data_IF_558680295659
#
_entry.id   IF_558680295659
#
_cell.length_a   1.000
_cell.length_b   1.000
_cell.length_c   1.000
_cell.angle_alpha   90.00
_cell.angle_beta   90.00
_cell.angle_gamma   90.00
#
_symmetry.space_group_name_H-M   'P 1'
#
loop_
_entity.id
_entity.type
_entity.pdbx_description
1 polymer ?
#
# COMPACT_ATOMS: atom_id res chain seq x y z
N UNK A 1 -9.79 7.00 23.39
CA UNK A 1 -10.34 6.28 22.13
C UNK A 1 -10.10 5.23 22.20
N UNK A 2 -10.85 4.28 20.87
CA UNK A 2 -10.59 3.26 20.22
C UNK A 2 -9.70 4.02 18.98
N UNK A 3 -8.44 3.13 18.73
CA UNK A 3 -7.53 3.95 17.73
C UNK A 3 -6.57 3.23 16.99
N UNK A 4 -7.86 2.38 16.15
CA UNK A 4 -7.89 1.67 14.98
C UNK A 4 -6.69 2.81 13.41
N UNK A 5 -7.01 3.52 13.75
CA UNK A 5 -6.17 4.53 12.86
C UNK A 5 -4.67 4.31 13.32
N UNK A 6 -4.44 4.68 14.36
CA UNK A 6 -2.60 4.21 14.59
C UNK A 6 -1.90 2.87 14.00
N UNK A 7 -3.00 2.29 14.24
CA UNK A 7 -2.47 1.06 13.78
C UNK A 7 -2.47 0.58 12.62
N UNK A 8 -3.26 1.50 11.52
CA UNK A 8 -3.29 0.79 10.28
C UNK A 8 -2.58 2.22 9.59
N UNK A 9 -2.51 3.84 10.47
CA UNK A 9 -1.37 4.36 9.66
C UNK A 9 -0.58 5.15 9.95
N UNK A 10 -0.02 4.31 11.27
CA UNK A 10 1.12 4.62 11.95
C UNK A 10 1.75 6.42 12.47
N UNK A 11 3.00 6.30 12.15
CA UNK A 11 3.05 8.06 12.17
C UNK A 11 2.19 9.13 11.57
N UNK A 12 1.50 8.56 10.40
CA UNK A 12 0.72 9.44 9.81
C UNK A 12 -0.34 9.63 10.66
N UNK A 13 -0.72 8.81 11.74
CA UNK A 13 -2.02 9.43 12.60
C UNK A 13 -1.48 10.31 13.01
N UNK A 14 -0.10 10.49 13.67
CA UNK A 14 0.66 11.36 14.59
C UNK A 14 0.73 12.38 14.04
N UNK A 15 0.45 12.76 12.66
CA UNK A 15 0.44 13.75 11.97
C UNK A 15 -0.49 14.21 11.94
N UNK A 16 -2.02 13.67 11.37
CA UNK A 16 -3.24 14.09 11.61
C UNK A 16 -3.60 15.00 12.78
N UNK A 17 -3.30 14.60 14.48
CA UNK A 17 -3.47 14.61 15.59
C UNK A 17 -2.82 16.21 15.75
N UNK A 18 -1.75 16.46 15.08
CA UNK A 18 -0.78 17.73 15.36
C UNK A 18 -1.21 18.78 14.74
N UNK A 19 -1.61 18.71 12.96
CA UNK A 19 -2.83 19.47 12.51
C UNK A 19 -4.33 19.78 13.27
N UNK A 20 -4.79 18.55 13.34
CA UNK A 20 -6.45 19.15 13.98
C UNK A 20 -6.28 18.55 14.79
N UNK A 21 -5.60 18.32 16.34
CA UNK A 21 -5.75 18.28 17.41
C UNK A 21 -6.17 16.87 17.76
N UNK A 22 -6.60 16.40 19.35
CA UNK A 22 -7.06 15.21 19.31
C UNK A 22 -8.23 14.09 19.04
N UNK A 23 -9.24 15.44 18.78
CA UNK A 23 -10.33 15.09 18.38
C UNK A 23 -10.77 14.86 17.19
N UNK A 24 -9.85 16.50 16.55
CA UNK A 24 -9.92 16.21 14.89
C UNK A 24 -9.23 14.83 14.53
N UNK A 25 -8.14 14.99 14.87
CA UNK A 25 -7.04 14.16 14.03
C UNK A 25 -7.61 12.25 14.34
N UNK A 26 -8.29 12.18 15.32
CA UNK A 26 -8.96 11.15 15.60
C UNK A 26 -10.00 10.79 14.88
N UNK A 27 -10.68 11.62 14.51
CA UNK A 27 -11.82 11.50 13.55
C UNK A 27 -11.61 11.61 11.78
N UNK A 28 -10.19 12.20 11.47
CA UNK A 28 -9.80 12.00 10.47
C UNK A 28 -9.20 11.08 10.18
N UNK A 29 -8.53 10.23 10.84
CA UNK A 29 -7.93 9.24 10.90
C UNK A 29 -8.60 8.14 10.36
N UNK A 30 -9.68 7.77 11.58
CA UNK A 30 -10.92 6.85 11.45
C UNK A 30 -11.54 7.03 9.88
N UNK A 31 -11.80 8.39 9.40
CA UNK A 31 -12.53 8.40 8.20
C UNK A 31 -11.70 7.95 7.04
N UNK A 32 -10.49 8.38 7.22
CA UNK A 32 -9.67 7.38 6.14
C UNK A 32 -9.64 5.82 6.10
N UNK A 33 -9.50 5.18 7.55
CA UNK A 33 -9.16 3.93 7.35
C UNK A 33 -10.95 3.34 6.89
N UNK A 34 -12.21 3.94 7.38
CA UNK A 34 -13.13 3.63 6.93
C UNK A 34 -13.31 4.01 5.50
N UNK A 35 -12.76 4.61 4.78
CA UNK A 35 -12.89 5.21 3.04
C UNK A 35 -12.21 4.27 2.64
N UNK A 36 -10.65 3.93 2.96
CA UNK A 36 -9.78 2.43 2.75
C UNK A 36 -10.33 1.28 2.70
N UNK A 37 -11.24 0.56 3.78
CA UNK A 37 -12.22 -0.64 3.94
C UNK A 37 -13.06 -0.62 2.99
N UNK A 38 -13.78 0.51 2.62
CA UNK A 38 -14.96 0.81 1.92
C UNK A 38 -14.31 0.44 0.61
N UNK A 39 -13.43 1.60 0.03
CA UNK A 39 -12.80 0.88 -1.31
C UNK A 39 -12.46 -0.47 -1.52
N UNK A 40 -11.86 -0.93 -0.82
CA UNK A 40 -11.16 -2.43 -0.87
C UNK A 40 -12.42 -3.33 -1.10
N UNK A 41 -13.42 -3.40 -0.20
CA UNK A 41 -14.90 -4.08 -0.50
C UNK A 41 -15.66 -3.76 -1.69
N UNK A 42 -15.28 -2.16 -2.42
CA UNK A 42 -16.29 -2.03 -3.28
C UNK A 42 -15.27 -2.40 -4.74
N UNK A 43 -13.79 -2.31 -4.66
CA UNK A 43 -13.17 -3.16 -5.45
C UNK A 43 -12.85 -4.77 -5.55
N UNK A 44 -13.22 -5.26 -4.56
CA UNK A 44 -13.45 -6.91 -4.32
C UNK A 44 -14.69 -7.45 -4.80
N UNK A 45 -15.40 -6.42 -4.86
CA UNK A 45 -17.56 -6.92 -5.08
C UNK A 45 -17.10 -6.60 -6.61
N UNK A 46 -16.74 -5.45 -7.23
CA UNK A 46 -16.49 -5.22 -8.73
C UNK A 46 -15.43 -5.59 -9.73
N UNK A 47 -14.50 -6.69 -8.78
CA UNK A 47 -13.72 -6.91 -9.50
C UNK A 47 -13.61 -7.69 -11.63
N UNK A 48 -14.30 -8.01 -11.26
CA UNK A 48 -14.66 -8.79 -12.95
C UNK A 48 -15.60 -7.19 -13.69
N UNK A 49 -15.64 -6.09 -13.51
CA UNK A 49 -16.15 -5.04 -14.14
C UNK A 49 -15.21 -3.98 -13.70
N UNK A 50 -14.30 -3.92 -13.19
CA UNK A 50 -12.92 -3.54 -12.94
C UNK A 50 -11.91 -4.08 -14.03
N UNK A 51 -11.60 -4.92 -14.15
CA UNK A 51 -10.95 -5.92 -14.30
C UNK A 51 -10.88 -5.90 -15.90
N UNK A 52 -12.25 -5.98 -16.68
CA UNK A 52 -13.14 -5.91 -18.00
C UNK A 52 -13.11 -5.30 -18.58
N UNK A 53 -13.52 -3.95 -17.41
CA UNK A 53 -13.94 -2.24 -18.39
C UNK A 53 -12.90 -1.61 -18.19
N UNK A 54 -11.32 -1.64 -17.00
CA UNK A 54 -10.69 -0.73 -16.69
C UNK A 54 -9.51 -0.59 -18.40
N UNK A 55 -9.46 -0.98 -19.15
CA UNK A 55 -8.77 -1.08 -20.32
C UNK A 55 -7.16 -1.64 -19.58
N UNK A 56 -7.08 -2.21 -18.29
CA UNK A 56 -6.53 -3.01 -18.03
C UNK A 56 -6.24 -4.38 -17.80
N UNK A 57 -6.28 -5.06 -18.63
CA UNK A 57 -6.26 -6.56 -19.10
C UNK A 57 -6.00 -7.29 -17.13
N UNK A 58 -6.23 -8.39 -17.20
CA UNK A 58 -5.71 -9.49 -16.08
C UNK A 58 -4.29 -9.19 -15.65
N UNK A 59 -3.25 -9.61 -16.92
CA UNK A 59 -2.35 -9.74 -16.80
C UNK A 59 -1.83 -8.45 -15.58
N UNK A 60 -2.03 -7.52 -16.33
CA UNK A 60 -1.77 -6.10 -15.55
C UNK A 60 -1.95 -5.99 -14.22
N UNK A 61 -2.95 -6.16 -13.89
CA UNK A 61 -3.55 -6.63 -12.38
C UNK A 61 -2.97 -7.68 -11.18
N UNK A 62 -2.30 -8.56 -12.13
CA UNK A 62 -1.37 -9.87 -11.69
C UNK A 62 0.26 -8.94 -11.21
N UNK A 63 0.15 -8.28 -12.37
CA UNK A 63 1.75 -8.11 -12.44
C UNK A 63 1.79 -6.81 -11.33
N UNK A 64 1.06 -6.07 -11.59
CA UNK A 64 0.79 -4.57 -10.06
C UNK A 64 0.47 -5.38 -8.82
N UNK A 65 -0.30 -6.59 -8.51
CA UNK A 65 -0.25 -7.29 -7.24
C UNK A 65 1.01 -7.78 -6.78
N UNK A 66 1.74 -8.89 -7.88
CA UNK A 66 3.07 -8.86 -7.67
C UNK A 66 4.20 -7.94 -7.87
N UNK A 67 3.82 -6.74 -7.89
CA UNK A 67 4.66 -5.72 -7.39
C UNK A 67 4.91 -5.03 -6.27
N UNK A 68 3.73 -5.27 -5.92
CA UNK A 68 3.07 -5.10 -4.79
C UNK A 68 3.86 -5.93 -3.72
N UNK A 69 3.65 -6.74 -3.49
CA UNK A 69 3.91 -8.23 -2.96
C UNK A 69 5.65 -8.61 -2.59
N UNK A 70 6.26 -7.70 -4.03
CA UNK A 70 7.58 -8.40 -3.61
C UNK A 70 7.76 -7.05 -2.80
N UNK A 71 7.70 -5.39 -3.68
CA UNK A 71 7.53 -4.57 -2.72
C UNK A 71 7.83 -4.93 -0.99
N UNK A 72 6.63 -5.11 -0.85
CA UNK A 72 6.57 -5.72 0.97
C UNK A 72 7.78 -6.68 1.29
N UNK A 73 7.89 -7.36 0.43
CA UNK A 73 8.95 -8.16 0.90
C UNK A 73 10.34 -7.81 1.11
N UNK A 74 10.61 -7.01 -0.15
CA UNK A 74 11.77 -6.49 0.12
C UNK A 74 11.82 -5.33 0.96
N UNK A 75 10.59 -5.22 1.30
CA UNK A 75 10.84 -3.75 2.82
C UNK A 75 11.16 -4.41 4.21
N UNK A 76 10.15 -5.13 4.39
CA UNK A 76 10.75 -6.31 5.42
C UNK A 76 12.29 -6.55 5.78
N UNK A 77 12.81 -7.22 4.63
CA UNK A 77 13.96 -7.92 4.65
C UNK A 77 15.47 -6.64 4.88
N UNK A 78 14.90 -5.52 3.93
CA UNK A 78 15.90 -4.20 4.29
C UNK A 78 15.58 -3.75 5.21
N UNK A 79 14.23 -3.37 5.79
CA UNK A 79 14.34 -2.99 7.19
C UNK A 79 14.74 -3.78 8.51
N UNK A 80 14.46 -4.73 8.48
CA UNK A 80 14.70 -6.30 9.19
C UNK A 80 15.85 -6.88 9.32
N UNK A 81 16.67 -7.12 8.36
CA UNK A 81 17.92 -7.41 8.01
C UNK A 81 18.87 -6.81 7.92
N UNK A 82 18.96 -5.45 7.54
CA UNK A 82 20.16 -4.50 6.41
C UNK A 82 19.91 -3.50 7.59
N UNK A 83 19.12 -3.70 8.29
CA UNK A 83 18.61 -2.05 8.89
C UNK A 83 18.70 -0.62 8.18
N UNK A 84 18.01 -0.62 7.45
CA UNK A 84 17.87 0.40 6.21
C UNK A 84 16.89 1.51 6.73
N UNK A 85 16.81 2.72 6.35
CA UNK A 85 15.46 3.66 6.69
C UNK A 85 14.41 3.32 5.95
N UNK A 86 13.23 3.51 6.85
CA UNK A 86 11.74 2.91 6.03
C UNK A 86 11.69 3.55 5.00
N UNK A 87 11.97 5.04 4.74
CA UNK A 87 12.14 5.17 3.29
C UNK A 87 12.70 4.92 2.52
N UNK A 88 14.15 4.86 2.82
CA UNK A 88 14.99 4.05 2.06
C UNK A 88 14.80 2.39 1.23
N UNK A 89 14.28 1.59 2.47
CA UNK A 89 13.71 0.77 2.39
C UNK A 89 12.41 -0.08 1.25
N UNK A 90 11.73 1.47 1.02
CA UNK A 90 10.27 1.61 0.09
C UNK A 90 11.28 1.70 -0.83
N UNK A 91 12.13 2.67 -1.40
CA UNK A 91 11.84 3.15 -2.83
C UNK A 91 13.20 2.19 -2.96
N UNK A 92 13.77 1.31 -2.48
CA UNK A 92 14.80 0.10 -2.84
C UNK A 92 13.89 -0.90 -3.20
N UNK A 93 12.66 -1.14 -2.20
CA UNK A 93 11.75 -2.05 -2.64
C UNK A 93 11.08 -2.29 -3.87
N UNK A 94 10.79 -1.02 -4.20
CA UNK A 94 9.57 -0.98 -5.33
C UNK A 94 10.48 -1.09 -6.69
N UNK A 95 11.48 0.08 -6.73
CA UNK A 95 13.18 -0.35 -7.23
C UNK A 95 13.37 -1.57 -8.06
N UNK A 96 13.95 -2.53 -6.59
CA UNK A 96 13.75 -3.55 -7.27
C UNK A 96 13.05 -4.63 -7.45
N UNK A 97 11.44 -4.49 -6.86
CA UNK A 97 10.18 -5.05 -7.37
C UNK A 97 10.27 -4.42 -9.16
N UNK A 98 9.92 -3.91 -9.24
CA UNK A 98 10.03 -3.25 -10.57
C UNK A 98 10.89 -3.70 -11.57
N UNK A 99 12.39 -3.87 -11.32
CA UNK A 99 13.40 -3.93 -11.56
C UNK A 99 13.19 -5.70 -12.43
N UNK A 100 12.36 -6.62 -11.39
CA UNK A 100 12.59 -8.14 -11.24
C UNK A 100 11.38 -8.09 -12.33
N UNK A 101 10.38 -7.58 -12.43
CA UNK A 101 9.25 -7.55 -13.56
C UNK A 101 9.60 -7.13 -14.93
N UNK A 102 9.82 -5.86 -14.90
CA UNK A 102 11.22 -5.96 -16.09
C UNK A 102 12.00 -7.10 -16.98
N UNK A 103 12.96 -7.44 -15.80
CA UNK A 103 13.71 -8.57 -16.30
C UNK A 103 12.86 -9.60 -16.74
N UNK A 104 11.96 -10.35 -15.74
CA UNK A 104 10.99 -11.62 -15.76
C UNK A 104 10.45 -11.00 -17.55
N UNK A 105 9.74 -10.10 -17.75
CA UNK A 105 8.45 -9.71 -18.89
C UNK A 105 9.96 -9.39 -20.27
N UNK A 106 11.30 -9.33 -20.37
CA UNK A 106 12.12 -9.16 -21.30
C UNK A 106 13.15 -10.46 -21.63
N UNK A 107 13.35 -11.18 -20.38
CA UNK A 107 13.77 -12.73 -20.44
C UNK A 107 12.91 -13.92 -21.09
N UNK A 108 11.59 -13.76 -20.81
CA UNK A 108 10.75 -14.75 -20.99
C UNK A 108 9.98 -14.47 -22.45
#
# INVERSE_FOLDING_TARGET
MVDVASMVLGDFQGSLVDVFGSSGGWLMGHLIVLSMATLIVVSIRNREHIVNESGYGRKHFSQATAVIFMTGLQYVFYTGSLGFPGTMSLVLGVTGALSAMWMINVLE
#
